data_IF_877386613514
#
_entry.id   IF_877386613514
#
_cell.length_a   1.000
_cell.length_b   1.000
_cell.length_c   1.000
_cell.angle_alpha   90.00
_cell.angle_beta   90.00
_cell.angle_gamma   90.00
#
_symmetry.space_group_name_H-M   'P 1'
#
loop_
_entity.id
_entity.type
_entity.pdbx_description
1 polymer ?
#
# COMPACT_ATOMS: atom_id res chain seq x y z
N UNK A 1 13.82 -13.83 -15.53
CA UNK A 1 13.15 -14.59 -16.32
C UNK A 1 14.11 -15.94 -16.61
N UNK A 2 14.06 -17.39 -16.85
CA UNK A 2 14.67 -18.38 -16.92
C UNK A 2 14.33 -18.65 -18.51
N UNK A 3 15.33 -18.15 -19.29
CA UNK A 3 15.06 -18.49 -20.77
C UNK A 3 15.28 -19.87 -21.42
N UNK A 4 15.81 -21.09 -20.27
CA UNK A 4 16.01 -22.27 -20.68
C UNK A 4 14.61 -23.18 -20.32
N UNK A 5 13.21 -22.31 -19.48
CA UNK A 5 12.17 -22.68 -19.21
C UNK A 5 11.12 -22.05 -19.26
N UNK A 6 11.09 -21.73 -20.10
CA UNK A 6 10.00 -19.97 -20.37
C UNK A 6 8.65 -20.50 -20.15
N UNK A 7 8.32 -21.18 -19.99
CA UNK A 7 6.54 -21.59 -19.73
C UNK A 7 6.95 -21.54 -17.97
N UNK A 8 6.69 -22.05 -17.40
CA UNK A 8 7.65 -22.50 -15.88
C UNK A 8 8.16 -20.98 -15.54
N UNK A 9 8.84 -20.22 -16.37
CA UNK A 9 9.24 -18.93 -15.84
C UNK A 9 7.91 -17.52 -15.83
N UNK A 10 7.18 -17.61 -17.28
CA UNK A 10 5.84 -17.09 -17.48
C UNK A 10 5.12 -17.55 -16.17
N UNK A 11 4.42 -18.68 -15.78
CA UNK A 11 3.90 -19.04 -14.73
C UNK A 11 3.65 -18.28 -13.69
N UNK A 12 5.32 -18.74 -13.22
CA UNK A 12 5.52 -17.96 -11.70
C UNK A 12 5.36 -16.62 -11.93
N UNK A 13 5.93 -15.83 -13.01
CA UNK A 13 5.40 -14.45 -12.87
C UNK A 13 4.39 -14.04 -12.71
N UNK A 14 3.34 -14.77 -13.57
CA UNK A 14 1.86 -14.51 -13.49
C UNK A 14 1.18 -14.97 -12.33
N UNK A 15 2.13 -15.76 -11.70
CA UNK A 15 1.46 -16.01 -9.92
C UNK A 15 1.82 -15.24 -9.06
N UNK A 16 3.07 -14.33 -9.42
CA UNK A 16 3.56 -13.43 -8.66
C UNK A 16 3.31 -12.09 -8.74
N UNK A 17 2.04 -12.03 -8.51
CA UNK A 17 0.55 -10.92 -8.29
C UNK A 17 0.72 -10.40 -6.86
N UNK A 18 1.15 -8.97 -6.60
CA UNK A 18 0.43 -8.92 -5.03
C UNK A 18 -1.28 -9.07 -4.52
N UNK A 19 -2.33 -9.25 -5.49
CA UNK A 19 -3.12 -10.02 -5.05
C UNK A 19 -3.35 -11.00 -4.77
N UNK A 20 -2.49 -12.04 -5.33
CA UNK A 20 -2.33 -13.48 -4.95
C UNK A 20 -1.59 -13.96 -3.53
N UNK A 21 -0.90 -12.44 -3.08
CA UNK A 21 0.20 -12.55 -1.68
C UNK A 21 -0.93 -12.60 -0.07
N UNK A 22 -0.15 -13.55 0.23
CA UNK A 22 -1.21 -13.74 1.85
C UNK A 22 -0.70 -12.26 3.06
N UNK A 23 -1.32 -12.18 3.63
CA UNK A 23 -0.69 -10.96 3.99
C UNK A 23 0.40 -10.90 4.66
N UNK A 24 1.03 -12.37 5.61
CA UNK A 24 2.35 -12.29 5.61
C UNK A 24 3.57 -11.84 4.57
N UNK A 25 2.78 -12.22 3.36
CA UNK A 25 4.02 -12.19 2.63
C UNK A 25 3.68 -10.82 1.62
N UNK A 26 2.56 -9.91 1.96
CA UNK A 26 2.26 -8.83 1.55
C UNK A 26 3.17 -7.73 2.84
N UNK A 27 3.21 -8.05 4.09
CA UNK A 27 3.65 -7.50 5.25
C UNK A 27 5.38 -7.77 4.54
N UNK A 28 6.05 -9.24 4.70
CA UNK A 28 7.76 -8.79 4.11
C UNK A 28 7.92 -7.65 3.35
N UNK A 29 7.11 -7.88 1.73
CA UNK A 29 7.50 -6.79 1.01
C UNK A 29 7.19 -5.43 1.27
N UNK A 30 6.34 -4.87 1.93
CA UNK A 30 6.32 -3.15 2.59
C UNK A 30 7.48 -3.05 3.43
N UNK A 31 7.90 -4.22 4.46
CA UNK A 31 9.18 -3.72 5.14
C UNK A 31 10.45 -3.99 4.50
N UNK A 32 10.52 -4.75 3.08
CA UNK A 32 11.89 -4.60 2.58
C UNK A 32 11.51 -3.16 1.77
N UNK A 33 10.54 -2.84 0.97
CA UNK A 33 10.46 -1.89 0.81
C UNK A 33 10.66 -0.10 1.63
N UNK A 34 10.30 -0.09 2.67
CA UNK A 34 10.87 0.84 3.90
C UNK A 34 12.11 0.95 3.97
N UNK A 35 12.86 -0.34 3.87
CA UNK A 35 14.35 0.03 4.11
C UNK A 35 14.68 0.19 2.66
N UNK A 36 14.59 -0.24 1.67
CA UNK A 36 15.16 -0.09 0.40
C UNK A 36 14.47 1.47 -0.11
N UNK A 37 13.61 2.56 0.01
CA UNK A 37 13.49 3.40 -0.59
C UNK A 37 13.31 4.64 0.85
N UNK A 38 13.81 4.45 2.03
CA UNK A 38 13.34 4.82 3.23
C UNK A 38 12.32 5.82 3.25
N UNK A 39 11.40 4.67 3.46
CA UNK A 39 9.76 5.25 3.48
C UNK A 39 9.93 6.13 4.67
N UNK A 40 9.21 7.05 5.45
CA UNK A 40 8.53 7.84 5.84
C UNK A 40 6.96 7.42 6.46
N UNK A 41 6.41 7.22 5.82
CA UNK A 41 4.88 7.15 5.82
C UNK A 41 4.20 5.65 4.30
N UNK A 42 3.10 5.31 4.70
CA UNK A 42 2.03 4.83 3.06
C UNK A 42 0.91 5.77 3.55
N UNK A 43 0.70 5.36 2.02
CA UNK A 43 -0.83 5.89 1.64
C UNK A 43 -1.44 4.96 1.07
N UNK A 44 -2.33 4.22 1.46
CA UNK A 44 -3.38 3.53 0.95
C UNK A 44 -4.72 4.13 -0.02
N UNK A 45 -5.30 3.48 -1.15
CA UNK A 45 -6.36 4.10 -1.82
C UNK A 45 -6.98 3.06 -1.20
N UNK A 46 -7.61 3.11 -0.59
CA UNK A 46 -9.45 2.43 -0.07
C UNK A 46 -10.45 2.41 -1.18
N UNK A 47 -9.84 1.91 -2.32
CA UNK A 47 -10.83 1.71 -3.90
C UNK A 47 -11.75 1.22 -3.32
N UNK A 48 -13.05 1.73 -3.59
CA UNK A 48 -14.45 1.00 -3.36
C UNK A 48 -15.35 0.02 -4.47
N UNK A 49 -14.74 -0.14 -5.47
CA UNK A 49 -14.75 -1.19 -6.46
C UNK A 49 -13.60 -1.87 -6.40
N UNK A 50 -12.76 -1.88 -5.72
CA UNK A 50 -11.66 -2.82 -5.85
C UNK A 50 -11.23 -3.65 -4.56
N UNK A 51 -12.50 -4.26 -4.16
CA UNK A 51 -12.53 -5.03 -2.95
C UNK A 51 -11.37 -5.75 -2.29
N UNK A 52 -10.55 -6.29 -3.58
CA UNK A 52 -9.49 -7.50 -3.36
C UNK A 52 -8.42 -6.59 -3.21
N UNK A 53 -7.98 -5.48 -3.86
CA UNK A 53 -6.96 -4.39 -3.15
C UNK A 53 -7.07 -3.50 -2.11
N UNK A 54 -8.01 -2.77 -1.43
CA UNK A 54 -8.22 -2.68 -0.39
C UNK A 54 -8.50 -3.50 0.92
N UNK A 55 -9.13 -4.65 0.54
CA UNK A 55 -9.56 -5.49 1.63
C UNK A 55 -7.30 -5.64 2.34
N UNK A 56 -7.45 -5.95 3.80
CA UNK A 56 -6.46 -6.20 4.25
C UNK A 56 -5.28 -4.70 4.70
N UNK A 57 -5.55 -3.52 3.78
CA UNK A 57 -4.64 -2.43 3.83
C UNK A 57 -4.65 -1.96 5.54
N UNK A 58 -5.94 -2.39 6.22
CA UNK A 58 -5.68 -1.61 7.53
C UNK A 58 -5.66 -2.37 8.46
N UNK A 59 -4.73 -4.33 8.35
CA UNK A 59 -4.15 -5.13 8.81
C UNK A 59 -2.60 -4.74 8.25
N UNK A 60 -2.66 -4.18 7.68
CA UNK A 60 -1.20 -4.08 6.35
C UNK A 60 -0.99 -2.83 7.46
N UNK A 61 -1.73 -1.79 7.56
CA UNK A 61 -1.03 -0.45 8.50
C UNK A 61 -0.83 -0.61 9.64
N UNK A 62 -1.57 -1.13 10.81
CA UNK A 62 -1.47 -1.77 11.83
C UNK A 62 -0.53 -2.17 12.04
N UNK A 63 0.20 -3.67 11.34
CA UNK A 63 1.02 -4.29 11.82
C UNK A 63 2.11 -3.35 11.50
N UNK A 64 2.17 -2.33 10.03
CA UNK A 64 3.60 -1.64 9.98
C UNK A 64 3.89 -0.48 11.05
N UNK A 65 2.62 0.22 11.71
CA UNK A 65 2.73 0.80 12.54
C UNK A 65 3.25 0.45 13.96
N UNK A 66 2.79 -0.85 14.52
CA UNK A 66 2.91 -1.47 15.93
C UNK A 66 5.01 -2.38 15.66
N UNK A 67 5.38 -2.62 14.12
CA UNK A 67 6.42 -3.56 14.28
C UNK A 67 7.15 -1.82 13.68
N UNK A 68 7.10 -0.90 13.34
CA UNK A 68 8.28 -0.23 12.91
C UNK A 68 8.00 1.60 13.22
N UNK A 69 6.60 1.51 13.78
CA UNK A 69 6.58 2.97 14.07
C UNK A 69 6.17 4.00 12.59
N UNK A 70 5.75 3.17 11.62
CA UNK A 70 5.32 3.73 10.08
C UNK A 70 4.25 4.40 10.38
N UNK A 71 3.75 5.67 10.29
CA UNK A 71 2.06 5.87 9.84
C UNK A 71 1.86 5.18 8.29
N UNK A 72 0.67 5.38 8.47
CA UNK A 72 0.00 5.84 7.24
C UNK A 72 -1.65 6.59 6.74
N UNK A 73 -1.27 7.16 5.84
CA UNK A 73 -2.73 7.59 6.02
C UNK A 73 -3.85 6.58 4.44
N UNK A 74 -5.13 7.03 4.79
CA UNK A 74 -6.12 6.34 4.12
C UNK A 74 -7.01 7.42 2.82
N UNK A 75 -6.96 7.11 1.92
CA UNK A 75 -7.84 7.88 0.83
C UNK A 75 -8.78 7.22 0.50
N UNK A 76 -10.23 7.42 0.64
CA UNK A 76 -11.38 6.58 0.15
C UNK A 76 -11.55 7.22 -1.21
N UNK A 77 -11.80 6.61 -1.75
CA UNK A 77 -12.60 7.16 -3.37
C UNK A 77 -12.27 5.88 -4.74
N UNK A 78 -13.06 6.05 -5.42
CA UNK A 78 -13.14 4.89 -6.17
C UNK A 78 -12.59 5.52 -8.01
N UNK A 79 -12.04 4.08 -8.50
CA UNK A 79 -11.23 4.52 -10.00
C UNK A 79 -12.28 5.03 -10.93
N UNK A 80 -13.17 4.55 -10.90
CA UNK A 80 -14.28 5.01 -12.27
C UNK A 80 -15.33 6.01 -11.78
N UNK A 81 -15.73 6.03 -10.49
CA UNK A 81 -17.24 7.30 -9.45
C UNK A 81 -16.20 8.05 -9.06
N UNK A 82 -16.39 9.26 -9.63
CA UNK A 82 -16.16 10.33 -9.41
C UNK A 82 -16.84 11.09 -7.75
N UNK A 83 -18.13 10.64 -7.76
CA UNK A 83 -19.01 10.67 -6.79
C UNK A 83 -18.47 9.91 -5.64
N UNK A 84 -17.74 9.02 -5.34
CA UNK A 84 -17.21 8.49 -4.29
C UNK A 84 -15.60 9.56 -3.94
N UNK A 85 -15.29 10.63 -4.29
CA UNK A 85 -14.09 11.44 -3.83
C UNK A 85 -14.56 12.59 -3.47
N UNK A 86 -13.94 13.16 -2.42
CA UNK A 86 -13.81 14.44 -1.81
C UNK A 86 -12.91 14.98 -1.66
N UNK A 87 -12.72 15.99 -2.68
CA UNK A 87 -11.32 16.56 -3.14
C UNK A 87 -10.64 17.48 -1.72
N UNK A 88 -11.77 18.71 -1.29
CA UNK A 88 -11.51 19.60 0.09
C UNK A 88 -10.93 18.39 1.35
N UNK A 89 -11.81 17.80 1.45
CA UNK A 89 -11.25 16.31 2.89
C UNK A 89 -9.84 15.89 2.53
N UNK A 90 -10.07 15.29 1.80
CA UNK A 90 -8.71 15.02 0.81
C UNK A 90 -7.74 15.31 1.19
N UNK A 91 -7.64 16.93 0.65
CA UNK A 91 -6.77 17.70 1.03
C UNK A 91 -6.07 17.71 2.18
N UNK A 92 -7.03 18.57 2.94
CA UNK A 92 -7.12 18.65 4.27
C UNK A 92 -6.17 17.40 5.11
N UNK A 93 -6.72 16.38 5.19
CA UNK A 93 -6.01 14.82 5.14
C UNK A 93 -4.66 14.55 5.38
N UNK A 94 -4.42 14.80 3.75
CA UNK A 94 -2.96 14.76 3.35
C UNK A 94 -1.68 15.86 3.66
N UNK A 95 -2.04 17.00 3.92
CA UNK A 95 -1.93 17.75 4.63
C UNK A 95 -1.46 17.85 6.05
N UNK A 96 -2.13 16.77 6.49
CA UNK A 96 -2.25 16.90 8.29
C UNK A 96 -0.93 15.47 8.47
N UNK A 97 -1.41 14.97 7.10
CA UNK A 97 -0.25 13.37 7.38
C UNK A 97 1.22 14.46 7.16
N UNK A 98 1.53 15.36 5.79
CA UNK A 98 2.45 15.27 5.55
C UNK A 98 3.52 16.14 6.49
N UNK A 99 2.72 17.47 7.40
CA UNK A 99 2.93 17.83 8.40
C UNK A 99 3.50 16.67 9.75
N UNK A 100 3.00 15.91 10.09
CA UNK A 100 2.79 15.12 11.12
C UNK A 100 4.10 14.05 10.63
N UNK A 101 4.55 13.83 9.26
CA UNK A 101 5.73 13.20 9.24
C UNK A 101 7.02 14.39 8.97
N UNK A 102 6.49 15.48 8.83
CA UNK A 102 7.98 16.52 8.91
C UNK A 102 8.07 16.49 10.34
N UNK A 103 7.39 16.77 11.04
CA UNK A 103 7.39 16.84 12.75
C UNK A 103 8.27 15.53 12.86
N UNK A 104 8.12 14.39 12.97
CA UNK A 104 9.10 13.34 12.89
C UNK A 104 10.89 13.14 11.99
N UNK A 105 10.87 13.73 11.10
CA UNK A 105 12.23 14.31 10.80
C UNK A 105 12.50 14.93 11.84
N UNK A 106 13.83 14.54 13.01
CA UNK A 106 14.68 14.95 13.61
C UNK A 106 16.41 14.38 13.05
#
# INVERSE_FOLDING_TARGET
>A
MDLNDPWTAFANKHLDVWLNYSINQRIKTLLADVVKFKLDGFVFHQNRSCKRFSMGQRDLAQVMQEKIGIPSLFIESDMADPRAYAEAPTRVKMESFLEMLEAKKH
#
